data_IF_778035486701
#
_entry.id   IF_778035486701
#
_cell.length_a   1.000
_cell.length_b   1.000
_cell.length_c   1.000
_cell.angle_alpha   90.00
_cell.angle_beta   90.00
_cell.angle_gamma   90.00
#
_symmetry.space_group_name_H-M   'P 1'
#
loop_
_entity.id
_entity.type
_entity.pdbx_description
1 polymer ?
#
# COMPACT_ATOMS: atom_id res chain seq x y z
N UNK A 1 -51.87 10.34 -41.80
CA UNK A 1 -51.23 9.51 -41.51
C UNK A 1 -50.09 9.01 -40.74
N UNK A 2 -50.42 9.01 -39.50
CA UNK A 2 -49.55 9.19 -38.77
C UNK A 2 -48.75 7.86 -37.87
N UNK A 3 -47.73 7.52 -38.51
CA UNK A 3 -46.73 6.20 -38.17
C UNK A 3 -46.33 6.13 -36.70
N UNK A 4 -46.64 6.02 -35.65
CA UNK A 4 -46.21 6.07 -34.11
C UNK A 4 -45.31 4.64 -34.59
N UNK A 5 -44.03 5.44 -34.19
CA UNK A 5 -43.17 4.47 -34.36
C UNK A 5 -43.27 3.83 -32.77
N UNK A 6 -43.83 2.44 -32.68
CA UNK A 6 -43.60 1.76 -31.31
C UNK A 6 -42.51 1.11 -31.06
N UNK A 7 -41.50 1.80 -31.06
CA UNK A 7 -39.89 0.69 -29.85
C UNK A 7 -40.45 0.20 -29.00
N UNK A 8 -40.22 -0.81 -29.17
CA UNK A 8 -40.43 -1.59 -27.90
C UNK A 8 -39.71 -1.77 -26.98
N UNK A 9 -40.59 -1.20 -25.30
CA UNK A 9 -39.78 -0.82 -24.41
C UNK A 9 -39.29 -2.11 -24.06
N UNK A 10 -39.44 -3.44 -24.38
CA UNK A 10 -38.59 -4.66 -23.59
C UNK A 10 -37.55 -4.85 -24.77
N UNK A 11 -37.54 -4.33 -25.79
CA UNK A 11 -35.70 -4.31 -26.53
C UNK A 11 -34.85 -3.22 -25.90
N UNK A 12 -35.45 -2.45 -25.04
CA UNK A 12 -34.51 -0.90 -24.48
C UNK A 12 -34.32 -1.47 -23.70
N UNK A 13 -35.50 -1.87 -22.60
CA UNK A 13 -34.95 -2.79 -21.49
C UNK A 13 -34.05 -4.45 -21.27
N UNK A 14 -33.91 -4.67 -22.26
CA UNK A 14 -33.48 -5.83 -22.80
C UNK A 14 -31.60 -5.45 -22.79
N UNK A 15 -31.69 -4.47 -23.75
CA UNK A 15 -30.45 -3.48 -24.02
C UNK A 15 -29.81 -2.61 -23.51
N UNK A 16 -30.71 -1.88 -22.10
CA UNK A 16 -30.35 -1.52 -20.47
C UNK A 16 -29.15 -3.10 -19.43
N UNK A 17 -30.30 -4.06 -19.69
CA UNK A 17 -29.83 -4.85 -19.12
C UNK A 17 -29.00 -5.55 -19.54
N UNK A 18 -28.51 -5.75 -20.68
CA UNK A 18 -26.69 -6.05 -20.80
C UNK A 18 -25.34 -5.46 -20.84
N UNK A 19 -25.92 -4.34 -21.07
CA UNK A 19 -25.29 -2.83 -20.56
C UNK A 19 -24.94 -2.68 -19.37
N UNK A 20 -25.68 -2.77 -18.34
CA UNK A 20 -25.57 -2.72 -17.23
C UNK A 20 -24.71 -3.81 -16.63
N UNK A 21 -25.02 -4.91 -16.89
CA UNK A 21 -24.20 -6.23 -16.59
C UNK A 21 -22.85 -6.79 -17.25
N UNK A 22 -22.77 -5.73 -18.24
CA UNK A 22 -21.32 -5.61 -19.05
C UNK A 22 -20.30 -4.70 -18.25
N UNK A 23 -20.87 -3.67 -18.22
CA UNK A 23 -20.34 -2.03 -17.02
C UNK A 23 -19.92 -3.08 -15.76
N UNK A 24 -21.02 -3.51 -15.11
CA UNK A 24 -20.85 -4.04 -13.79
C UNK A 24 -19.11 -5.16 -13.93
N UNK A 25 -19.68 -6.00 -14.46
CA UNK A 25 -18.59 -6.89 -15.22
C UNK A 25 -17.25 -6.38 -14.99
N UNK A 26 -16.95 -5.42 -15.93
CA UNK A 26 -15.94 -4.17 -16.23
C UNK A 26 -15.17 -4.00 -14.65
N UNK A 27 -16.56 -3.11 -14.09
CA UNK A 27 -16.02 -2.72 -12.64
C UNK A 27 -15.50 -3.58 -11.73
N UNK A 28 -16.26 -4.69 -11.69
CA UNK A 28 -15.36 -5.67 -10.85
C UNK A 28 -14.36 -6.22 -10.87
N UNK A 29 -13.56 -5.92 -12.72
CA UNK A 29 -12.40 -6.31 -12.84
C UNK A 29 -11.26 -5.39 -12.26
N UNK A 30 -12.41 -3.62 -12.72
CA UNK A 30 -11.19 -2.60 -12.18
C UNK A 30 -10.66 -3.21 -10.71
N UNK A 31 -11.86 -3.20 -10.20
CA UNK A 31 -11.07 -3.42 -8.35
C UNK A 31 -10.59 -4.43 -8.26
N UNK A 32 -10.29 -5.43 -9.49
CA UNK A 32 -9.47 -6.51 -9.12
C UNK A 32 -8.03 -5.84 -9.21
N UNK A 33 -7.79 -4.12 -8.92
CA UNK A 33 -6.52 -3.40 -8.47
C UNK A 33 -5.92 -4.60 -7.31
N UNK A 34 -4.53 -5.08 -7.46
CA UNK A 34 -3.71 -5.65 -6.74
C UNK A 34 -4.20 -5.42 -5.03
N UNK A 35 -3.90 -6.11 -4.24
CA UNK A 35 -3.69 -5.50 -3.01
C UNK A 35 -2.12 -5.24 -2.94
N UNK A 36 -2.07 -3.56 -3.69
CA UNK A 36 -1.00 -3.22 -4.11
C UNK A 36 0.13 -3.39 -2.71
N UNK A 37 1.13 -4.49 -2.47
CA UNK A 37 2.07 -4.72 -1.79
C UNK A 37 2.94 -3.41 -0.88
N UNK A 38 2.78 -2.17 -1.17
CA UNK A 38 2.85 -0.77 -0.55
C UNK A 38 3.02 -1.13 0.98
N UNK A 39 2.26 -2.18 1.48
CA UNK A 39 2.32 -2.73 2.89
C UNK A 39 3.21 -3.38 2.89
N UNK A 40 4.18 -4.30 2.38
CA UNK A 40 4.71 -5.39 2.52
C UNK A 40 6.40 -5.54 1.99
N UNK A 41 6.29 -4.31 2.29
CA UNK A 41 8.19 -4.25 1.97
C UNK A 41 9.11 -4.66 3.16
N UNK A 42 9.50 -5.67 2.42
CA UNK A 42 10.97 -7.08 3.57
C UNK A 42 11.68 -6.47 3.17
N UNK A 43 12.53 -6.01 4.33
CA UNK A 43 13.74 -5.87 4.52
C UNK A 43 14.70 -6.54 5.15
N UNK A 44 16.27 -6.72 5.10
CA UNK A 44 17.08 -7.57 5.89
C UNK A 44 18.39 -6.58 6.54
N UNK A 45 17.84 -6.78 7.76
CA UNK A 45 19.19 -5.64 8.53
C UNK A 45 19.69 -6.67 9.24
N UNK A 46 21.21 -6.50 9.65
CA UNK A 46 21.88 -6.95 10.30
C UNK A 46 22.47 -6.16 10.88
N UNK A 47 22.70 -5.57 11.96
CA UNK A 47 23.62 -4.33 12.41
C UNK A 47 23.16 -4.46 14.44
N UNK A 48 24.65 -4.14 14.71
CA UNK A 48 24.92 -4.25 15.82
C UNK A 48 25.56 -3.20 16.45
N UNK A 49 24.84 -2.28 17.76
CA UNK A 49 25.55 -1.37 18.12
C UNK A 49 25.46 -0.08 17.14
N UNK A 50 24.85 0.04 16.01
CA UNK A 50 25.07 1.37 15.24
C UNK A 50 23.79 2.04 15.49
N UNK A 51 24.18 3.35 14.70
CA UNK A 51 23.22 4.93 15.20
C UNK A 51 22.20 4.46 14.31
N UNK A 52 21.25 5.00 14.79
CA UNK A 52 19.78 4.31 14.45
C UNK A 52 19.77 5.31 12.99
N UNK A 53 20.54 6.45 12.99
CA UNK A 53 20.30 7.13 11.33
C UNK A 53 21.12 6.24 10.58
N UNK A 54 21.90 5.19 10.57
CA UNK A 54 22.86 4.50 9.78
C UNK A 54 21.72 2.92 9.74
N UNK A 55 20.85 2.68 10.42
CA UNK A 55 20.04 1.76 10.32
C UNK A 55 18.57 2.10 9.59
N UNK A 56 18.34 3.42 9.60
CA UNK A 56 17.36 4.00 8.64
C UNK A 56 17.79 4.43 7.65
N UNK A 57 18.91 4.79 7.08
CA UNK A 57 19.51 4.81 5.66
C UNK A 57 19.76 3.67 4.96
N UNK A 58 20.09 2.51 5.88
CA UNK A 58 20.28 1.48 5.25
C UNK A 58 18.52 0.68 4.48
N UNK A 59 17.61 1.13 5.27
CA UNK A 59 16.06 0.97 4.97
C UNK A 59 15.81 1.77 3.62
N UNK A 60 16.04 3.06 3.84
CA UNK A 60 16.09 3.78 2.45
C UNK A 60 16.54 3.59 1.21
N UNK A 61 17.67 3.17 1.23
CA UNK A 61 18.46 2.46 0.23
C UNK A 61 17.90 1.38 -0.42
N UNK A 62 17.14 0.07 0.25
CA UNK A 62 16.51 -0.49 0.14
C UNK A 62 15.55 -0.78 -0.31
N UNK A 63 14.21 0.22 -0.16
CA UNK A 63 12.96 0.71 0.04
C UNK A 63 13.09 2.09 -0.72
N UNK A 64 11.50 2.58 -1.29
CA UNK A 64 11.52 3.92 -1.79
C UNK A 64 11.24 4.48 -0.75
N UNK A 65 11.17 4.40 0.63
CA UNK A 65 10.52 5.52 1.60
C UNK A 65 12.03 6.37 1.96
N UNK A 66 11.27 7.28 2.63
CA UNK A 66 12.06 8.25 3.12
C UNK A 66 12.12 8.64 4.65
N UNK A 67 12.70 8.98 5.35
CA UNK A 67 12.66 8.84 7.09
C UNK A 67 12.47 10.48 7.05
N UNK A 68 11.75 10.89 7.87
CA UNK A 68 11.52 12.68 7.61
C UNK A 68 11.18 12.20 9.50
N UNK A 69 12.44 13.02 10.25
CA UNK A 69 12.25 13.06 11.67
C UNK A 69 12.53 14.46 12.22
N UNK A 70 11.42 14.87 13.30
CA UNK A 70 11.98 16.15 13.96
C UNK A 70 13.56 16.02 14.69
N UNK A 71 14.24 17.26 15.36
CA UNK A 71 15.41 17.55 15.97
C UNK A 71 15.57 17.21 17.07
N UNK A 72 14.28 16.66 17.74
CA UNK A 72 14.39 16.12 18.82
C UNK A 72 14.18 14.32 19.09
N UNK A 73 14.47 13.51 17.62
CA UNK A 73 14.47 12.65 17.76
C UNK A 73 15.97 12.47 17.68
N UNK A 74 16.41 11.56 18.82
CA UNK A 74 18.01 11.50 18.93
C UNK A 74 18.18 9.62 17.89
N UNK A 75 18.60 10.25 17.01
CA UNK A 75 18.69 9.57 15.88
C UNK A 75 20.61 8.96 15.90
N UNK A 76 21.01 9.36 17.02
CA UNK A 76 22.81 8.98 17.43
C UNK A 76 22.58 7.98 18.32
N UNK A 77 21.41 7.65 18.91
CA UNK A 77 21.29 6.65 19.83
C UNK A 77 21.61 5.34 19.44
N UNK A 78 22.71 4.15 19.79
CA UNK A 78 23.07 2.91 19.37
C UNK A 78 21.68 1.61 19.38
N UNK A 79 21.46 1.30 18.24
CA UNK A 79 20.53 0.19 18.18
C UNK A 79 21.33 -1.11 17.97
N UNK A 80 20.75 -2.23 18.13
CA UNK A 80 21.12 -3.61 17.79
C UNK A 80 19.65 -3.86 16.78
N UNK A 81 19.29 -4.46 15.84
CA UNK A 81 18.64 -4.81 14.92
C UNK A 81 19.10 -6.27 14.18
N UNK A 82 18.69 -7.38 14.12
CA UNK A 82 19.09 -8.50 13.37
C UNK A 82 17.72 -9.12 12.70
N UNK A 83 17.39 -8.55 11.75
CA UNK A 83 16.12 -9.09 11.00
C UNK A 83 16.06 -9.97 9.82
N UNK A 84 15.75 -10.16 9.36
CA UNK A 84 15.61 -10.65 7.80
C UNK A 84 14.29 -11.52 7.67
N UNK A 85 13.77 -10.64 6.61
CA UNK A 85 12.79 -10.90 5.40
C UNK A 85 11.50 -9.94 6.45
N UNK A 86 12.02 -9.52 7.24
CA UNK A 86 10.86 -9.01 8.14
C UNK A 86 10.44 -7.75 7.51
N UNK A 87 8.90 -8.07 8.11
CA UNK A 87 8.05 -6.29 7.17
C UNK A 87 8.94 -5.06 8.19
N UNK A 88 8.78 -4.15 7.45
CA UNK A 88 9.04 -2.53 7.65
C UNK A 88 8.55 -2.56 8.79
N UNK A 89 7.44 -2.60 8.95
CA UNK A 89 6.56 -2.38 10.18
C UNK A 89 7.21 -3.01 11.58
N UNK A 90 7.47 -4.70 11.38
CA UNK A 90 7.72 -5.47 12.20
C UNK A 90 9.48 -4.36 12.60
N UNK A 91 10.13 -4.36 11.82
CA UNK A 91 11.31 -3.72 11.85
C UNK A 91 11.48 -2.06 12.46
N UNK A 92 10.61 -1.07 11.92
CA UNK A 92 10.18 -0.22 12.66
C UNK A 92 9.64 -0.14 14.15
N UNK A 93 8.79 -1.51 14.82
CA UNK A 93 8.02 -1.70 15.76
C UNK A 93 9.31 -1.63 16.80
N UNK A 94 10.54 -2.92 16.57
CA UNK A 94 11.17 -3.35 17.27
C UNK A 94 12.57 -2.14 17.39
N UNK A 95 12.76 -1.01 16.59
CA UNK A 95 13.10 0.18 16.49
C UNK A 95 12.84 1.15 17.15
N UNK A 96 11.98 1.19 17.43
CA UNK A 96 10.98 2.32 18.30
C UNK A 96 10.46 1.51 19.51
N UNK A 97 10.80 0.18 19.76
CA UNK A 97 10.67 -0.18 21.33
C UNK A 97 10.46 0.37 22.35
N UNK A 98 9.45 0.99 23.69
CA UNK A 98 10.19 1.40 24.67
C UNK A 98 10.27 2.78 24.33
N UNK A 99 10.19 3.52 23.08
CA UNK A 99 10.06 5.36 22.79
C UNK A 99 8.76 5.64 22.95
N UNK A 100 8.65 6.89 23.01
CA UNK A 100 7.87 7.70 22.76
C UNK A 100 7.77 8.27 21.10
N UNK A 101 8.40 7.88 20.32
CA UNK A 101 8.35 7.83 19.37
C UNK A 101 7.33 6.72 18.84
N UNK A 102 6.60 7.43 17.43
CA UNK A 102 5.67 6.24 16.44
C UNK A 102 6.33 7.09 14.86
#
# INVERSE_FOLDING_TARGET
>A
MSYSVKRSRCKQFFRVMRITTLLLFVFIFCMHAENSSSQNVNVTIKRSNTELENVLNDIEKQTDYLFIYNKFVNVDRKVSVNLKKASLEEVLANLFAGTDVK
#
